data_IF_879232584645
#
_entry.id   IF_879232584645
#
_cell.length_a   1.000
_cell.length_b   1.000
_cell.length_c   1.000
_cell.angle_alpha   90.00
_cell.angle_beta   90.00
_cell.angle_gamma   90.00
#
_symmetry.space_group_name_H-M   'P 1'
#
loop_
_entity.id
_entity.type
_entity.pdbx_description
1 polymer ?
#
# COMPACT_ATOMS: atom_id res chain seq x y z
N UNK A 1 -17.78 -8.80 -16.07
CA UNK A 1 -17.88 -7.67 -15.20
C UNK A 1 -16.91 -6.97 -14.81
N UNK A 2 -16.81 -5.61 -15.00
CA UNK A 2 -15.42 -4.95 -14.75
C UNK A 2 -15.34 -4.81 -13.37
N UNK A 3 -14.05 -5.21 -12.78
CA UNK A 3 -13.97 -4.95 -11.12
C UNK A 3 -13.66 -3.56 -11.11
N UNK A 4 -14.39 -3.09 -10.17
CA UNK A 4 -14.09 -1.93 -9.65
C UNK A 4 -12.47 -1.32 -8.60
N UNK A 5 -11.62 -1.26 -9.51
CA UNK A 5 -10.34 -0.64 -9.20
C UNK A 5 -10.53 0.01 -8.05
N UNK A 6 -9.61 -0.16 -6.57
CA UNK A 6 -9.82 0.58 -5.57
C UNK A 6 -7.93 0.74 -5.76
N UNK A 7 -7.26 1.22 -6.12
CA UNK A 7 -5.88 1.86 -6.13
C UNK A 7 -5.90 2.95 -4.74
N UNK A 8 -5.12 1.82 -4.27
CA UNK A 8 -4.50 2.89 -2.90
C UNK A 8 -2.97 3.10 -3.39
N UNK A 9 -3.14 4.59 -3.17
CA UNK A 9 -1.40 4.77 -3.36
C UNK A 9 -0.82 4.37 -1.99
N UNK A 10 -0.16 3.70 -2.06
CA UNK A 10 0.76 3.42 -0.55
C UNK A 10 2.11 4.44 -0.72
N UNK A 11 2.35 5.62 -0.36
CA UNK A 11 2.92 6.63 0.01
C UNK A 11 3.91 6.14 1.16
N UNK A 12 4.58 5.26 0.74
CA UNK A 12 5.78 4.75 1.43
C UNK A 12 6.49 6.37 1.77
N UNK A 13 6.42 6.93 3.17
CA UNK A 13 6.60 8.19 3.97
C UNK A 13 8.53 7.46 4.34
N UNK A 14 9.52 7.22 3.69
CA UNK A 14 10.40 7.30 4.24
C UNK A 14 10.95 8.32 5.46
N UNK A 15 10.24 8.60 6.16
CA UNK A 15 10.80 9.89 7.11
C UNK A 15 12.00 9.18 8.12
N UNK A 16 13.12 10.12 7.83
CA UNK A 16 14.30 9.81 8.32
C UNK A 16 13.95 11.31 9.56
N UNK A 17 13.23 10.90 10.41
CA UNK A 17 13.39 11.54 12.13
C UNK A 17 14.28 10.82 13.13
N UNK A 18 15.68 12.04 12.94
CA UNK A 18 16.31 12.38 14.56
C UNK A 18 15.43 12.54 15.39
N UNK A 19 14.80 11.45 15.96
CA UNK A 19 14.52 11.94 17.70
C UNK A 19 14.45 10.85 18.50
N UNK A 20 15.21 10.88 20.01
CA UNK A 20 15.63 10.59 20.69
C UNK A 20 14.31 9.70 21.13
N UNK A 21 14.35 8.42 21.09
CA UNK A 21 13.46 7.41 21.91
C UNK A 21 14.07 7.39 23.67
N UNK A 22 13.47 7.04 24.50
CA UNK A 22 13.70 6.63 25.64
C UNK A 22 14.55 5.30 25.81
N UNK A 23 15.56 5.32 26.41
CA UNK A 23 16.24 3.77 26.27
C UNK A 23 15.62 3.02 27.62
N UNK A 24 15.22 1.91 27.32
CA UNK A 24 14.95 0.71 28.07
C UNK A 24 15.77 -0.38 28.55
N UNK A 25 16.44 0.17 29.76
CA UNK A 25 17.70 -0.51 30.41
C UNK A 25 17.63 -2.10 30.61
N UNK A 26 18.12 -3.05 29.44
CA UNK A 26 18.46 -4.08 30.05
C UNK A 26 19.66 -4.40 28.94
N UNK A 27 20.28 -4.79 29.95
CA UNK A 27 21.92 -5.29 29.97
C UNK A 27 22.66 -5.67 28.03
N UNK A 28 23.14 -4.59 27.63
CA UNK A 28 23.69 -4.99 26.54
C UNK A 28 25.38 -4.97 26.58
N UNK A 29 25.36 -6.12 25.21
CA UNK A 29 26.65 -6.11 24.83
C UNK A 29 26.86 -5.34 23.70
N UNK A 30 28.48 -4.90 23.93
CA UNK A 30 28.07 -3.58 22.67
C UNK A 30 28.16 -4.16 21.36
N UNK A 31 27.36 -3.92 20.78
CA UNK A 31 27.92 -3.80 18.92
C UNK A 31 28.19 -2.36 18.21
N UNK A 32 29.58 -2.68 17.93
CA UNK A 32 30.31 -1.68 17.51
C UNK A 32 29.76 -1.31 15.75
N UNK A 33 29.10 -0.23 16.12
CA UNK A 33 28.20 0.84 15.07
C UNK A 33 29.79 0.75 13.91
N UNK A 34 29.34 0.02 12.90
CA UNK A 34 29.99 0.59 11.46
C UNK A 34 28.98 1.66 10.60
N UNK A 35 29.80 2.91 10.51
CA UNK A 35 29.46 3.95 10.54
C UNK A 35 29.22 4.23 8.83
N UNK A 36 27.79 3.92 8.37
CA UNK A 36 27.53 4.11 6.71
C UNK A 36 28.17 5.77 6.54
N UNK A 37 29.42 5.48 5.25
CA UNK A 37 29.15 6.75 4.73
C UNK A 37 28.47 7.04 3.55
N UNK A 38 27.87 8.45 3.49
CA UNK A 38 27.02 8.74 2.30
C UNK A 38 27.91 8.94 0.69
N UNK A 39 27.71 8.09 -0.36
CA UNK A 39 28.51 7.67 -1.55
C UNK A 39 28.30 9.31 -2.31
N UNK A 40 29.37 9.71 -2.02
CA UNK A 40 29.50 11.75 -2.99
C UNK A 40 29.35 11.31 -4.56
N UNK A 41 28.52 12.06 -4.48
CA UNK A 41 28.53 12.29 -6.24
C UNK A 41 29.13 13.09 -6.95
N UNK A 42 30.02 12.65 -7.39
CA UNK A 42 31.11 12.81 -8.90
C UNK A 42 29.91 13.75 -10.04
N UNK A 43 30.39 15.07 -9.89
CA UNK A 43 29.99 16.08 -10.98
C UNK A 43 30.75 15.47 -12.42
N UNK A 44 30.41 14.88 -13.14
CA UNK A 44 31.14 14.62 -14.59
C UNK A 44 29.56 14.97 -15.35
N UNK A 45 30.10 16.26 -16.01
CA UNK A 45 29.61 17.62 -17.18
C UNK A 45 29.60 16.40 -18.38
N UNK A 46 28.67 15.43 -18.48
CA UNK A 46 28.69 15.15 -19.94
C UNK A 46 28.11 15.55 -20.75
N UNK A 47 27.65 16.34 -21.44
CA UNK A 47 26.61 17.08 -22.56
C UNK A 47 25.98 15.62 -23.44
N UNK A 48 24.75 15.16 -23.17
CA UNK A 48 24.14 14.32 -24.08
C UNK A 48 22.99 14.51 -24.61
N UNK A 49 22.82 14.69 -26.04
CA UNK A 49 21.77 14.96 -26.73
C UNK A 49 20.27 14.27 -26.13
N UNK A 50 19.24 14.75 -25.74
CA UNK A 50 17.76 14.41 -25.52
C UNK A 50 17.47 13.39 -26.22
N UNK A 51 17.68 12.65 -26.50
CA UNK A 51 16.81 11.33 -27.02
C UNK A 51 15.60 11.07 -26.69
N UNK A 52 14.08 11.86 -26.76
CA UNK A 52 13.12 11.66 -26.25
C UNK A 52 12.68 9.96 -26.09
N UNK A 53 13.18 9.01 -25.77
CA UNK A 53 12.66 8.12 -25.23
C UNK A 53 11.43 8.33 -24.41
N UNK A 54 10.13 7.71 -25.44
CA UNK A 54 8.59 7.79 -25.06
C UNK A 54 8.47 6.41 -23.74
N UNK A 55 8.90 7.19 -22.78
CA UNK A 55 8.27 6.55 -21.51
C UNK A 55 6.78 5.93 -21.79
N UNK A 56 6.53 4.58 -22.45
CA UNK A 56 5.31 4.14 -22.15
C UNK A 56 4.70 3.86 -21.06
N UNK A 57 4.86 4.58 -19.83
CA UNK A 57 4.17 4.37 -18.39
C UNK A 57 2.60 5.24 -19.46
N UNK A 58 1.57 4.12 -19.48
CA UNK A 58 0.17 4.21 -19.63
C UNK A 58 -0.27 5.27 -18.76
N UNK A 59 0.05 6.97 -18.82
CA UNK A 59 -0.99 8.09 -18.21
C UNK A 59 -2.26 7.71 -18.39
N UNK A 60 -2.31 7.44 -17.48
CA UNK A 60 -4.22 7.04 -17.40
C UNK A 60 -4.97 8.70 -17.52
N UNK A 61 -5.70 8.63 -18.64
CA UNK A 61 -6.38 9.93 -19.14
C UNK A 61 -7.21 10.19 -17.83
N UNK A 62 -7.00 11.52 -17.31
CA UNK A 62 -7.19 12.57 -16.42
C UNK A 62 -8.87 12.25 -16.23
N UNK A 63 -9.63 11.43 -17.29
CA UNK A 63 -11.16 11.18 -17.21
C UNK A 63 -11.51 9.56 -16.61
N UNK A 64 -10.08 8.60 -16.45
CA UNK A 64 -10.06 7.42 -16.40
C UNK A 64 -9.80 7.30 -14.89
N UNK A 65 -8.91 8.01 -14.22
CA UNK A 65 -8.27 8.81 -12.78
C UNK A 65 -9.22 9.43 -12.15
N UNK A 66 -10.52 10.24 -12.90
CA UNK A 66 -11.57 10.81 -12.26
C UNK A 66 -12.83 9.58 -11.79
N UNK A 67 -12.64 8.43 -12.55
CA UNK A 67 -14.01 7.32 -12.34
C UNK A 67 -12.74 6.63 -11.36
N UNK A 68 -11.48 6.26 -11.30
CA UNK A 68 -11.03 5.57 -10.24
C UNK A 68 -11.10 5.90 -9.16
N UNK A 69 -11.22 7.67 -8.49
CA UNK A 69 -11.69 8.50 -7.71
C UNK A 69 -12.96 8.05 -7.29
N UNK A 70 -13.91 8.38 -8.38
CA UNK A 70 -15.46 7.90 -7.63
C UNK A 70 -15.32 6.76 -7.27
N UNK A 71 -14.67 5.73 -8.09
CA UNK A 71 -15.43 3.97 -7.48
C UNK A 71 -14.70 4.27 -5.98
N UNK A 72 -13.23 4.72 -5.78
CA UNK A 72 -12.76 4.78 -4.10
C UNK A 72 -13.45 5.96 -3.59
N UNK A 73 -14.97 6.42 -3.76
CA UNK A 73 -15.47 7.26 -2.94
C UNK A 73 -14.99 8.59 -2.75
N UNK A 74 -13.85 8.77 -2.99
CA UNK A 74 -12.83 10.30 -2.95
C UNK A 74 -13.40 11.67 -4.19
N UNK A 75 -14.69 11.20 -3.69
CA UNK A 75 -15.53 12.53 -5.20
C UNK A 75 -14.81 14.04 -4.98
N UNK A 76 -14.60 14.49 -3.46
CA UNK A 76 -13.99 16.18 -3.89
C UNK A 76 -12.48 15.82 -4.39
N UNK A 77 -11.71 14.93 -4.63
CA UNK A 77 -10.35 14.87 -4.98
C UNK A 77 -10.88 14.86 -7.02
N UNK A 78 -11.70 13.84 -7.27
CA UNK A 78 -12.51 13.89 -8.39
C UNK A 78 -13.18 14.74 -9.65
N UNK A 79 -13.94 15.80 -8.95
CA UNK A 79 -13.98 17.17 -8.97
C UNK A 79 -13.12 17.74 -8.82
N UNK A 80 -12.45 18.39 -7.98
CA UNK A 80 -11.13 18.93 -8.43
C UNK A 80 -10.36 18.87 -9.34
N UNK A 81 -10.01 17.05 -9.48
CA UNK A 81 -9.09 16.55 -10.95
C UNK A 81 -9.96 17.49 -11.94
N UNK A 82 -11.26 17.15 -12.04
CA UNK A 82 -11.79 18.01 -13.56
C UNK A 82 -11.95 19.45 -13.56
N UNK A 83 -12.20 19.55 -12.67
CA UNK A 83 -12.43 21.06 -12.77
C UNK A 83 -11.15 21.58 -12.96
N UNK A 84 -9.90 21.27 -12.69
CA UNK A 84 -8.35 21.73 -13.28
C UNK A 84 -7.94 21.91 -14.71
N UNK A 85 -8.75 21.31 -15.83
CA UNK A 85 -8.91 20.84 -17.26
C UNK A 85 -9.78 21.96 -17.43
N UNK A 86 -8.26 22.85 -18.57
CA UNK A 86 -9.02 23.86 -18.86
C UNK A 86 -10.03 23.96 -20.11
N UNK A 87 -10.49 22.68 -20.26
CA UNK A 87 -11.51 22.31 -21.50
C UNK A 87 -12.37 21.62 -20.88
N UNK A 88 -12.16 21.76 -19.49
CA UNK A 88 -13.95 21.73 -18.45
C UNK A 88 -15.12 21.61 -19.10
N UNK A 89 -15.91 22.80 -19.33
CA UNK A 89 -17.00 23.42 -19.03
C UNK A 89 -17.21 23.15 -20.71
N UNK A 90 -16.35 22.78 -21.30
CA UNK A 90 -16.56 21.94 -22.56
C UNK A 90 -16.69 20.37 -23.50
N UNK A 91 -16.23 19.74 -22.17
CA UNK A 91 -16.03 18.14 -22.09
C UNK A 91 -17.22 17.60 -21.18
N UNK A 92 -18.25 17.36 -21.80
CA UNK A 92 -19.16 16.70 -21.46
C UNK A 92 -18.99 15.68 -20.29
N UNK A 93 -17.90 14.87 -20.72
CA UNK A 93 -17.53 13.51 -19.69
C UNK A 93 -17.35 13.73 -18.45
N UNK A 94 -16.20 15.16 -18.69
CA UNK A 94 -16.09 15.70 -17.23
C UNK A 94 -16.89 16.08 -16.79
N UNK A 95 -17.55 16.71 -16.87
CA UNK A 95 -19.29 17.75 -16.44
C UNK A 95 -19.94 16.31 -16.35
N UNK A 96 -20.42 15.21 -16.73
CA UNK A 96 -21.32 14.22 -15.88
C UNK A 96 -20.60 13.45 -14.93
N UNK A 97 -18.96 13.37 -14.47
CA UNK A 97 -18.51 12.22 -14.17
C UNK A 97 -18.74 13.51 -12.73
N UNK A 98 -17.96 15.14 -12.46
CA UNK A 98 -17.69 15.63 -11.70
C UNK A 98 -19.56 15.96 -10.96
N UNK A 99 -20.80 15.95 -11.55
CA UNK A 99 -22.55 15.95 -11.26
C UNK A 99 -22.20 14.61 -10.83
N UNK A 100 -21.80 13.46 -10.91
CA UNK A 100 -22.36 12.28 -10.44
C UNK A 100 -21.62 12.28 -8.91
N UNK A 101 -20.19 12.87 -8.88
CA UNK A 101 -19.25 13.09 -7.52
C UNK A 101 -20.47 13.65 -7.13
N UNK A 102 -21.20 14.76 -7.21
CA UNK A 102 -21.52 15.95 -6.66
C UNK A 102 -22.96 15.50 -5.60
N UNK A 103 -23.01 14.57 -6.97
CA UNK A 103 -24.72 13.74 -6.03
C UNK A 103 -24.33 12.50 -5.56
N UNK A 104 -23.33 11.20 -5.33
CA UNK A 104 -22.98 10.71 -4.24
C UNK A 104 -21.71 11.24 -3.23
N UNK A 105 -21.20 12.19 -3.34
CA UNK A 105 -20.59 12.88 -1.96
C UNK A 105 -21.73 13.50 -1.50
N UNK A 106 -23.24 13.95 -1.69
CA UNK A 106 -24.30 14.61 -1.06
C UNK A 106 -24.88 13.43 0.16
N UNK A 107 -24.53 11.86 -0.60
CA UNK A 107 -25.16 10.89 0.24
C UNK A 107 -24.60 10.18 1.63
N UNK A 108 -22.98 11.01 1.69
CA UNK A 108 -21.84 10.50 2.25
C UNK A 108 -22.60 10.53 3.87
N UNK A 109 -22.20 9.76 4.73
CA UNK A 109 -22.62 9.53 6.06
C UNK A 109 -21.04 9.29 7.23
N UNK A 110 -20.71 9.87 7.91
CA UNK A 110 -19.53 10.24 8.58
C UNK A 110 -19.91 8.97 9.25
N UNK A 111 -18.43 7.60 9.33
CA UNK A 111 -18.63 6.90 10.33
C UNK A 111 -17.47 7.11 11.66
N UNK A 112 -17.76 6.50 12.53
CA UNK A 112 -17.66 6.83 13.84
C UNK A 112 -16.14 6.27 14.29
N UNK A 113 -14.85 6.91 14.17
CA UNK A 113 -13.58 6.49 14.05
C UNK A 113 -13.32 5.74 15.15
N UNK A 114 -13.79 5.62 16.33
CA UNK A 114 -13.25 4.81 17.00
C UNK A 114 -14.27 3.27 17.15
N UNK A 115 -14.84 2.98 15.98
CA UNK A 115 -14.98 1.87 15.42
C UNK A 115 -14.50 1.11 14.20
N UNK A 116 -13.25 2.16 13.93
CA UNK A 116 -13.12 1.27 12.95
C UNK A 116 -11.70 0.49 12.98
N UNK A 117 -12.43 -0.96 12.61
CA UNK A 117 -11.32 -2.33 12.72
C UNK A 117 -9.94 -1.76 12.14
N UNK A 118 -8.82 -2.46 12.61
CA UNK A 118 -7.16 -2.57 12.48
C UNK A 118 -7.55 -4.13 12.18
N UNK A 119 -6.96 -4.35 10.66
CA UNK A 119 -6.78 -5.49 10.25
C UNK A 119 -5.01 -5.69 10.22
N UNK A 120 -4.11 -6.75 10.35
CA UNK A 120 -3.03 -7.12 10.32
C UNK A 120 -2.61 -8.38 10.00
N UNK A 121 -1.52 -8.35 9.26
CA UNK A 121 -1.14 -9.45 8.78
C UNK A 121 0.58 -9.87 9.10
N UNK A 122 0.71 -10.98 9.27
CA UNK A 122 2.52 -11.06 9.09
C UNK A 122 3.19 -11.23 7.51
N UNK A 123 4.08 -11.43 7.40
CA UNK A 123 4.62 -11.72 5.94
C UNK A 123 3.87 -13.16 5.81
N UNK A 124 3.49 -13.56 4.54
CA UNK A 124 2.19 -14.37 4.01
C UNK A 124 3.04 -15.64 3.87
N UNK A 125 2.94 -17.20 3.66
CA UNK A 125 3.26 -18.22 3.61
C UNK A 125 3.04 -18.36 1.54
N UNK A 126 3.88 -18.24 1.08
CA UNK A 126 3.55 -19.02 -0.25
C UNK A 126 4.03 -20.07 -0.53
N UNK A 127 4.25 -21.02 -0.01
CA UNK A 127 4.41 -21.93 -0.44
C UNK A 127 4.70 -23.35 1.09
N UNK A 128 3.15 -23.70 1.23
CA UNK A 128 2.90 -24.06 2.26
C UNK A 128 3.62 -25.43 2.31
N UNK A 129 4.00 -26.33 1.57
CA UNK A 129 5.03 -27.76 1.51
C UNK A 129 6.56 -27.05 2.48
N UNK A 130 7.04 -25.94 2.35
CA UNK A 130 8.01 -25.73 2.96
C UNK A 130 7.42 -25.02 4.70
N UNK A 131 6.73 -24.00 4.88
CA UNK A 131 6.31 -23.61 5.87
C UNK A 131 5.76 -24.73 6.92
N UNK A 132 5.28 -26.06 6.45
CA UNK A 132 4.67 -27.10 7.05
C UNK A 132 5.53 -28.37 6.92
N UNK A 133 6.05 -28.22 6.81
CA UNK A 133 7.32 -29.73 6.09
C UNK A 133 7.12 -30.63 7.61
N UNK A 134 7.48 -29.88 8.66
CA UNK A 134 6.93 -30.55 9.95
C UNK A 134 8.46 -30.22 10.77
N UNK A 135 9.36 -29.29 10.27
CA UNK A 135 10.18 -29.41 11.24
C UNK A 135 9.93 -28.60 12.71
N UNK A 136 11.09 -27.78 12.89
CA UNK A 136 10.76 -26.86 14.72
C UNK A 136 9.97 -26.10 14.65
N UNK A 137 10.11 -25.67 13.36
CA UNK A 137 9.11 -23.50 12.90
C UNK A 137 7.52 -24.03 12.29
N UNK A 138 7.49 -24.94 11.78
CA UNK A 138 6.47 -24.82 11.10
C UNK A 138 5.13 -24.85 12.24
N UNK A 139 5.13 -25.58 13.87
CA UNK A 139 4.32 -25.57 14.63
C UNK A 139 3.69 -23.75 15.25
N UNK A 140 4.99 -22.94 14.82
CA UNK A 140 4.87 -21.31 14.97
C UNK A 140 4.38 -21.04 14.00
N UNK A 141 4.56 -21.25 12.88
CA UNK A 141 3.94 -20.53 11.75
C UNK A 141 2.35 -21.31 11.04
N UNK A 142 2.09 -22.19 11.96
CA UNK A 142 0.94 -22.62 11.58
C UNK A 142 -0.31 -22.30 12.48
N UNK A 143 0.94 -21.33 13.45
CA UNK A 143 -0.41 -20.81 14.84
C UNK A 143 -0.53 -18.82 14.51
N UNK A 144 0.37 -18.47 13.81
CA UNK A 144 0.27 -17.25 13.54
C UNK A 144 0.14 -16.85 12.45
N UNK A 145 0.82 -17.54 11.25
CA UNK A 145 0.96 -17.15 9.91
C UNK A 145 -0.05 -17.27 8.98
N UNK A 146 -0.60 -16.50 7.90
CA UNK A 146 -1.77 -16.72 7.11
C UNK A 146 -1.16 -17.21 5.61
N UNK A 147 -1.66 -18.03 4.84
CA UNK A 147 -1.35 -18.37 3.42
C UNK A 147 -1.45 -17.06 2.28
N UNK A 148 -1.10 -17.51 1.72
CA UNK A 148 -1.66 -16.02 0.04
C UNK A 148 -3.24 -16.45 -0.05
N UNK A 149 -3.16 -18.01 0.18
CA UNK A 149 -4.37 -18.36 -0.44
C UNK A 149 -5.51 -17.97 0.66
N UNK A 150 -5.43 -17.95 2.17
CA UNK A 150 -6.58 -17.59 2.80
C UNK A 150 -6.40 -16.06 2.99
N UNK A 151 -5.23 -15.22 2.77
CA UNK A 151 -5.30 -13.98 2.75
C UNK A 151 -6.13 -13.14 1.47
N UNK A 152 -5.83 -13.78 0.32
CA UNK A 152 -6.77 -13.93 -1.35
C UNK A 152 -8.47 -13.75 -0.49
N UNK A 153 -8.83 -15.05 -0.11
CA UNK A 153 -9.96 -15.15 0.28
C UNK A 153 -10.87 -14.07 1.67
N UNK A 154 -9.63 -14.00 2.46
CA UNK A 154 -10.17 -13.13 3.68
C UNK A 154 -10.75 -11.78 3.08
N UNK A 155 -9.49 -11.12 2.24
CA UNK A 155 -9.76 -9.47 1.82
C UNK A 155 -10.63 -10.15 0.44
N UNK A 156 -11.27 -10.91 -0.63
CA UNK A 156 -12.72 -11.13 -0.89
C UNK A 156 -13.87 -10.80 -0.03
N UNK A 157 -13.84 -11.99 1.10
CA UNK A 157 -15.11 -11.77 1.73
C UNK A 157 -15.16 -10.41 2.16
N UNK A 158 -14.29 -9.65 3.01
CA UNK A 158 -14.09 -8.37 3.11
C UNK A 158 -14.95 -7.54 2.10
N UNK A 159 -14.36 -7.68 1.05
CA UNK A 159 -14.86 -6.62 -0.43
C UNK A 159 -16.47 -6.93 -0.19
N UNK A 160 -16.44 -8.28 -0.59
CA UNK A 160 -17.83 -8.67 -0.78
C UNK A 160 -18.97 -8.14 0.20
N UNK A 161 -18.74 -8.37 1.65
CA UNK A 161 -19.64 -7.38 3.00
C UNK A 161 -19.25 -5.77 2.86
N UNK A 162 -18.79 -4.89 2.11
CA UNK A 162 -18.58 -3.73 1.66
C UNK A 162 -17.52 -3.55 2.90
N UNK A 163 -16.51 -3.32 2.66
CA UNK A 163 -15.29 -3.17 3.94
C UNK A 163 -14.74 -2.60 2.67
N UNK A 164 -14.35 -1.28 3.23
CA UNK A 164 -13.71 -0.37 2.56
C UNK A 164 -12.09 0.06 3.15
N UNK A 165 -10.86 -0.13 2.38
CA UNK A 165 -9.70 0.36 3.46
C UNK A 165 -9.31 1.78 3.31
N UNK A 166 -9.31 2.40 4.33
CA UNK A 166 -8.89 4.36 4.65
C UNK A 166 -7.42 3.98 5.26
N UNK A 167 -6.94 5.24 4.87
CA UNK A 167 -5.62 5.29 5.65
C UNK A 167 -5.69 5.98 6.77
N UNK A 168 -4.68 5.26 7.69
CA UNK A 168 -4.86 5.71 9.67
C UNK A 168 -4.51 7.50 9.42
N UNK A 169 -3.61 8.41 7.94
CA UNK A 169 -3.86 9.46 7.91
C UNK A 169 -4.93 10.35 7.92
N UNK A 170 -6.56 9.36 7.32
CA UNK A 170 -7.79 10.09 7.88
C UNK A 170 -8.52 9.83 8.97
N UNK A 171 -7.82 8.97 9.86
CA UNK A 171 -8.50 9.36 11.24
C UNK A 171 -7.88 10.05 12.39
N UNK A 172 -7.26 11.02 12.06
CA UNK A 172 -6.07 12.08 12.47
C UNK A 172 -5.05 12.91 11.71
N UNK A 173 -5.25 14.40 12.07
CA UNK A 173 -4.48 15.37 10.90
C UNK A 173 -3.83 16.29 11.98
N UNK A 174 -2.27 16.14 12.14
CA UNK A 174 -1.16 16.68 12.65
C UNK A 174 -1.33 17.99 12.07
N UNK A 175 -1.60 18.82 13.15
CA UNK A 175 -1.93 20.62 13.07
C UNK A 175 -0.60 21.14 12.93
N UNK A 176 -0.59 22.57 12.42
CA UNK A 176 0.96 23.19 12.13
C UNK A 176 1.36 23.71 13.61
N UNK A 177 0.65 23.47 14.73
CA UNK A 177 1.18 23.22 16.02
C UNK A 177 1.57 22.15 16.86
N UNK A 178 1.76 21.12 16.00
CA UNK A 178 2.14 19.82 16.52
C UNK A 178 0.79 19.05 17.52
N UNK A 179 -0.34 19.50 17.39
CA UNK A 179 -1.17 19.37 18.23
C UNK A 179 -2.31 18.03 17.34
N UNK A 180 -2.98 17.83 17.58
CA UNK A 180 -3.65 16.48 16.64
C UNK A 180 -5.11 16.99 16.49
N UNK A 181 -5.82 16.56 15.42
CA UNK A 181 -7.05 16.64 15.44
C UNK A 181 -8.01 15.44 14.94
N UNK A 182 -8.93 15.43 15.47
CA UNK A 182 -10.09 14.17 14.51
C UNK A 182 -10.22 14.00 13.48
N UNK A 183 -9.72 13.04 12.32
CA UNK A 183 -10.09 12.93 11.14
C UNK A 183 -11.62 12.86 11.34
N UNK A 184 -12.00 12.54 9.98
CA UNK A 184 -13.08 12.48 9.29
C UNK A 184 -13.27 11.69 8.26
N UNK A 185 -13.98 10.16 8.09
CA UNK A 185 -13.80 9.52 7.36
C UNK A 185 -15.71 9.68 7.13
N UNK A 186 -15.96 9.76 5.51
CA UNK A 186 -16.66 10.01 5.01
C UNK A 186 -17.34 9.06 4.13
N UNK A 187 -18.10 7.88 3.83
CA UNK A 187 -18.60 6.40 3.40
C UNK A 187 -19.90 6.73 2.96
N UNK A 188 -20.55 5.76 2.04
CA UNK A 188 -21.78 5.62 1.53
C UNK A 188 -22.03 4.82 2.82
N UNK A 189 -23.34 5.07 3.04
CA UNK A 189 -24.15 4.19 4.05
C UNK A 189 -23.96 2.84 3.84
N UNK A 190 -23.73 1.58 4.93
CA UNK A 190 -23.65 0.56 4.82
C UNK A 190 -22.09 0.25 4.40
N UNK A 191 -21.51 0.80 4.28
CA UNK A 191 -19.69 0.42 3.86
C UNK A 191 -19.24 0.84 5.01
N UNK A 192 -17.97 -0.64 5.62
CA UNK A 192 -17.31 -0.49 7.18
C UNK A 192 -15.60 0.18 6.36
N UNK A 193 -15.16 0.68 7.31
CA UNK A 193 -14.01 1.02 6.78
C UNK A 193 -13.04 0.14 7.69
N UNK A 194 -11.89 0.21 7.52
CA UNK A 194 -10.72 -0.53 8.44
C UNK A 194 -9.72 -0.30 7.96
N UNK A 195 -8.66 -0.14 8.59
CA UNK A 195 -6.85 0.02 8.43
C UNK A 195 -6.11 -1.56 8.05
N UNK A 196 -5.71 -1.79 7.18
CA UNK A 196 -4.97 -2.88 6.88
C UNK A 196 -3.32 -2.77 7.20
N UNK A 197 -2.91 -3.17 7.72
CA UNK A 197 -1.24 -2.99 7.91
C UNK A 197 -0.91 -4.69 7.84
N UNK A 198 0.72 -4.33 8.09
CA UNK A 198 1.68 -5.64 7.36
C UNK A 198 2.94 -5.51 8.61
N UNK A 199 2.83 -6.54 9.53
CA UNK A 199 3.95 -6.43 10.54
C UNK A 199 4.73 -7.70 9.78
N UNK A 200 6.10 -7.14 9.88
CA UNK A 200 7.36 -8.06 10.09
C UNK A 200 8.21 -7.79 8.77
N UNK A 201 7.51 -6.84 8.00
CA UNK A 201 7.98 -6.55 6.51
C UNK A 201 9.68 -6.45 6.27
N UNK A 202 10.73 -7.15 7.28
CA UNK A 202 11.28 -7.13 7.57
C UNK A 202 12.18 -8.32 6.90
N UNK A 203 11.42 -8.92 6.69
CA UNK A 203 11.55 -10.51 5.85
C UNK A 203 13.13 -11.23 6.90
N UNK A 204 12.75 -11.98 7.74
CA UNK A 204 13.98 -12.12 8.70
C UNK A 204 14.43 -13.43 7.65
N UNK A 205 16.00 -13.31 7.71
CA UNK A 205 16.63 -14.26 7.14
C UNK A 205 16.56 -15.78 7.93
N UNK A 206 16.13 -15.96 9.32
CA UNK A 206 15.56 -17.55 9.45
C UNK A 206 14.25 -18.21 8.98
N UNK A 207 13.51 -17.32 8.16
CA UNK A 207 12.76 -17.65 7.57
C UNK A 207 12.82 -17.87 5.79
N UNK A 208 14.48 -17.45 5.60
CA UNK A 208 15.01 -18.28 3.94
C UNK A 208 14.52 -19.59 3.70
N UNK A 209 13.94 -20.27 2.93
CA UNK A 209 13.71 -21.30 2.41
C UNK A 209 12.52 -21.74 3.47
N UNK A 210 11.71 -21.27 4.02
CA UNK A 210 10.91 -21.58 4.86
C UNK A 210 9.31 -21.38 3.69
N UNK A 211 9.36 -20.90 2.34
CA UNK A 211 7.79 -20.57 1.93
C UNK A 211 7.76 -19.56 1.85
N UNK A 212 8.45 -18.08 2.54
CA UNK A 212 8.20 -17.05 2.29
C UNK A 212 9.08 -16.33 1.43
N UNK A 213 8.21 -15.07 1.16
CA UNK A 213 9.19 -14.01 0.62
C UNK A 213 10.68 -13.62 0.97
N UNK A 214 11.54 -12.96 0.09
CA UNK A 214 12.68 -12.26 1.13
C UNK A 214 13.10 -11.25 1.00
N UNK A 215 12.42 -10.26 0.41
CA UNK A 215 11.99 -8.85 0.44
C UNK A 215 10.89 -8.34 -0.42
N UNK A 216 10.76 -6.79 -0.14
CA UNK A 216 10.04 -6.16 -1.38
C UNK A 216 11.46 -5.87 -2.60
N UNK A 217 10.62 -5.32 -3.57
CA UNK A 217 11.55 -4.82 -4.86
C UNK A 217 10.84 -3.84 -5.61
N UNK A 218 11.70 -3.53 -6.61
CA UNK A 218 10.54 -2.93 -7.63
C UNK A 218 10.94 -3.79 -8.95
N UNK A 219 9.53 -4.16 -9.96
CA UNK A 219 9.76 -4.28 -11.09
C UNK A 219 10.48 -3.07 -12.07
N UNK A 220 10.41 -3.85 -13.12
CA UNK A 220 10.97 -2.75 -14.67
C UNK A 220 9.91 -1.90 -14.87
N UNK A 221 8.83 -1.59 -14.63
CA UNK A 221 8.03 -0.82 -14.81
C UNK A 221 7.38 -0.27 -13.17
N UNK A 222 8.38 -0.29 -12.33
CA UNK A 222 8.05 0.53 -11.23
C UNK A 222 7.34 -0.39 -9.95
N UNK A 223 6.71 -1.17 -10.05
CA UNK A 223 5.33 -1.40 -9.53
C UNK A 223 6.23 -2.48 -8.32
N UNK A 224 5.66 -2.39 -6.84
CA UNK A 224 6.14 -3.05 -6.22
C UNK A 224 6.01 -5.01 -5.99
N UNK A 225 6.79 -5.12 -5.82
CA UNK A 225 6.51 -7.18 -6.35
C UNK A 225 7.81 -7.55 -5.01
N UNK A 226 7.76 -8.89 -5.23
CA UNK A 226 8.47 -9.49 -3.37
C UNK A 226 9.78 -10.54 -4.38
N UNK A 227 10.61 -10.59 -4.00
CA UNK A 227 11.81 -11.80 -4.57
C UNK A 227 11.13 -12.94 -3.90
N UNK A 228 11.13 -14.10 -4.51
CA UNK A 228 11.33 -15.53 -4.16
C UNK A 228 12.55 -16.37 -4.36
N UNK A 229 12.94 -16.92 -3.10
CA UNK A 229 14.10 -17.53 -3.67
C UNK A 229 14.11 -18.71 -3.75
N UNK A 230 13.82 -19.88 -4.96
CA UNK A 230 14.03 -21.08 -5.21
C UNK A 230 14.35 -22.25 -4.90
N UNK A 231 14.25 -23.35 -5.02
CA UNK A 231 15.28 -24.49 -4.27
C UNK A 231 16.51 -24.92 -4.95
N UNK A 232 16.74 -24.26 -5.87
CA UNK A 232 17.64 -23.94 -6.79
C UNK A 232 18.62 -22.87 -6.86
N UNK A 233 18.45 -22.12 -5.78
CA UNK A 233 18.65 -20.40 -5.50
C UNK A 233 18.45 -19.52 -6.51
N UNK A 234 17.63 -19.70 -7.65
CA UNK A 234 17.17 -19.17 -8.68
C UNK A 234 16.20 -17.97 -7.80
N UNK A 235 16.31 -16.70 -8.10
CA UNK A 235 15.67 -15.50 -7.67
C UNK A 235 14.11 -15.41 -8.97
N UNK A 236 12.99 -15.53 -7.98
CA UNK A 236 11.42 -15.07 -8.50
C UNK A 236 11.44 -14.07 -8.27
N UNK A 237 10.54 -13.14 -9.11
CA UNK A 237 9.85 -11.87 -8.89
C UNK A 237 8.55 -12.27 -9.12
N UNK A 238 7.55 -11.51 -8.18
CA UNK A 238 5.81 -11.77 -7.95
C UNK A 238 5.14 -11.25 -6.90
N UNK A 239 3.95 -11.26 -7.56
CA UNK A 239 3.32 -11.05 -5.78
C UNK A 239 3.26 -12.26 -4.90
N UNK A 240 4.09 -12.32 -3.94
CA UNK A 240 4.35 -13.24 -2.93
C UNK A 240 4.37 -12.90 -1.75
N UNK A 241 3.47 -12.04 -1.41
CA UNK A 241 3.14 -11.22 0.23
C UNK A 241 2.16 -9.77 -0.10
N UNK A 242 1.75 -9.24 1.08
CA UNK A 242 0.13 -8.94 1.26
C UNK A 242 0.26 -7.21 0.44
N UNK A 243 1.95 -6.79 0.23
CA UNK A 243 1.80 -5.46 -0.66
C UNK A 243 1.48 -5.76 -2.18
N UNK A 244 1.94 -6.69 -3.08
CA UNK A 244 1.74 -6.56 -4.04
C UNK A 244 0.39 -7.47 -4.29
N UNK A 245 0.41 -8.24 -3.88
CA UNK A 245 -1.58 -8.90 -3.78
C UNK A 245 -2.55 -8.01 -3.41
N UNK A 246 -2.33 -7.03 -2.58
CA UNK A 246 -3.38 -6.00 -2.80
C UNK A 246 -3.06 -5.19 -3.68
N UNK A 247 -2.28 -4.55 -4.01
CA UNK A 247 -2.37 -3.73 -5.45
C UNK A 247 -2.42 -4.55 -6.63
N UNK A 248 -2.76 -5.64 -6.91
CA UNK A 248 -3.37 -6.68 -7.44
C UNK A 248 -4.75 -6.24 -7.50
N UNK A 249 -5.03 -6.75 -6.23
CA UNK A 249 -7.05 -7.18 -5.89
C UNK A 249 -7.30 -5.75 -6.65
N UNK A 250 -6.60 -4.18 -6.42
CA UNK A 250 -7.47 -3.10 -6.38
C UNK A 250 -7.76 -2.61 -7.73
#
# INVERSE_FOLDING_TARGET
>A
MKKAVLAVTLAAAVAAGSGNMPVWNGNTQEITSKTYMPVSASKDKKKTEEKKTKNKNSSQSVLEQAKIMYAQYNYDEAIKLLKSQKDFEKNKDYMDIAAKCQVARAALVEYPIEKITHVFFHTLVKDTSKAFDGDSDSGGYNQVMTTIDEFNKIIQIMYDKGYVMVSPHDMATVNEDGSMSRGKIMLPKGKIPFVLSQDDVSYYHYMDGDGYASRLVLDENGEVKNEYIEDDGTVSVGNYDMVPLIDEFV
#
